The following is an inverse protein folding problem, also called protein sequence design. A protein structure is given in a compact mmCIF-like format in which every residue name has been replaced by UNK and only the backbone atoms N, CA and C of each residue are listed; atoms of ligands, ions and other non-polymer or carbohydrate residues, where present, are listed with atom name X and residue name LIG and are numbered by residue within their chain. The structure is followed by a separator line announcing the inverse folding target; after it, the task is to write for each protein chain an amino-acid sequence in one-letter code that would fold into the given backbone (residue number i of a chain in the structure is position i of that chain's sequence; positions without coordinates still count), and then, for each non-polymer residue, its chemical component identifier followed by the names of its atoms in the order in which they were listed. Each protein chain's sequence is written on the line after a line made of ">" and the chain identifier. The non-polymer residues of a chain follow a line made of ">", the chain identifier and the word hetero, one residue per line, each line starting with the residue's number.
data_IF_599025700810
#
_entry.id   IF_599025700810
#
_cell.length_a   1.000
_cell.length_b   1.000
_cell.length_c   1.000
_cell.angle_alpha   90.00
_cell.angle_beta   90.00
_cell.angle_gamma   90.00
#
_symmetry.space_group_name_H-M   'P 1'
#
loop_
_entity.id
_entity.type
_entity.pdbx_description
1 polymer ?
#
# COMPACT_ATOMS: atom_id res chain seq x y z
N UNK A 1 -12.16 -5.35 25.59
CA UNK A 1 -12.71 -7.00 24.90
C UNK A 1 -12.76 -6.84 23.63
N UNK A 2 -13.81 -5.93 22.74
CA UNK A 2 -14.11 -6.00 21.91
C UNK A 2 -13.21 -5.46 20.64
N UNK A 3 -12.71 -3.91 21.40
CA UNK A 3 -11.58 -2.93 20.73
C UNK A 3 -10.14 -3.64 20.39
N UNK A 4 -10.13 -4.60 21.55
CA UNK A 4 -8.79 -5.03 21.42
C UNK A 4 -8.64 -6.49 20.56
N UNK A 5 -9.38 -6.91 20.26
CA UNK A 5 -10.17 -7.91 19.49
C UNK A 5 -9.77 -7.52 17.96
N UNK A 6 -10.15 -6.50 17.71
CA UNK A 6 -10.07 -5.81 16.20
C UNK A 6 -8.48 -4.82 16.41
N UNK A 7 -8.26 -4.05 17.45
CA UNK A 7 -6.58 -4.15 16.86
C UNK A 7 -5.73 -4.96 16.49
N UNK A 8 -6.05 -6.23 17.34
CA UNK A 8 -5.14 -7.07 17.09
C UNK A 8 -5.58 -8.01 15.77
N UNK A 9 -6.61 -7.67 15.24
CA UNK A 9 -7.03 -8.20 13.75
C UNK A 9 -6.32 -7.64 13.06
N UNK A 10 -6.57 -5.90 13.10
CA UNK A 10 -5.60 -4.58 12.41
C UNK A 10 -4.76 -4.63 12.31
N UNK A 11 -3.64 -5.21 13.19
CA UNK A 11 -2.34 -5.27 13.29
C UNK A 11 -1.80 -6.13 12.42
N UNK A 12 -2.25 -7.23 12.41
CA UNK A 12 -2.48 -9.15 12.15
C UNK A 12 -2.60 -8.67 10.64
N UNK A 13 -3.37 -8.03 9.97
CA UNK A 13 -3.80 -7.86 8.47
C UNK A 13 -2.06 -7.05 8.11
N UNK A 14 -2.52 -6.20 8.74
CA UNK A 14 -1.31 -5.14 8.49
C UNK A 14 0.19 -5.55 8.00
N UNK A 15 -0.02 -6.49 9.18
CA UNK A 15 1.84 -7.10 8.66
C UNK A 15 1.98 -8.52 8.05
N UNK A 16 0.93 -8.80 7.94
CA UNK A 16 0.74 -10.20 6.81
C UNK A 16 0.67 -9.41 5.76
N UNK A 17 0.19 -8.37 5.04
CA UNK A 17 0.23 -7.74 3.52
C UNK A 17 1.68 -7.52 3.38
N UNK A 18 2.19 -8.21 1.85
CA UNK A 18 3.46 -7.63 1.46
C UNK A 18 3.47 -6.71 0.45
N UNK A 19 1.60 -6.05 0.00
CA UNK A 19 1.43 -4.46 -0.93
C UNK A 19 0.55 -4.55 0.04
N UNK A 20 0.21 -2.98 -0.50
CA UNK A 20 -0.88 -2.00 -0.35
C UNK A 20 -1.06 -0.98 -1.72
N UNK A 21 -2.44 -0.18 -1.47
CA UNK A 21 -2.48 0.74 -2.62
C UNK A 21 -2.23 2.49 -1.65
N UNK A 22 -1.23 2.94 -2.26
CA UNK A 22 -0.81 4.00 -1.41
C UNK A 22 -1.44 5.14 -2.44
N UNK A 23 -2.39 6.19 -1.72
CA UNK A 23 -3.21 7.14 -2.18
C UNK A 23 -1.90 8.39 -1.85
N UNK A 24 -1.90 9.28 -3.46
CA UNK A 24 -1.02 10.80 -3.06
C UNK A 24 -2.05 11.72 -3.34
N UNK A 25 -1.90 12.79 -3.12
CA UNK A 25 -2.58 13.79 -3.90
C UNK A 25 -1.72 14.59 -5.26
N UNK A 26 -1.85 14.13 -6.12
CA UNK A 26 -1.42 14.35 -7.50
C UNK A 26 -0.58 16.05 -7.86
N UNK A 27 0.52 16.09 -7.49
CA UNK A 27 0.95 17.67 -7.83
C UNK A 27 0.23 18.50 -8.86
N UNK A 28 0.48 19.49 -8.64
CA UNK A 28 0.24 20.84 -9.67
C UNK A 28 0.86 20.47 -11.41
N UNK A 29 1.90 20.15 -11.30
CA UNK A 29 2.64 19.61 -12.70
C UNK A 29 2.48 18.22 -13.43
N UNK A 30 1.93 17.53 -12.37
CA UNK A 30 1.63 16.27 -12.19
C UNK A 30 0.05 16.49 -13.55
N UNK A 31 -0.45 17.29 -12.62
CA UNK A 31 -2.29 17.68 -12.79
C UNK A 31 -2.26 18.16 -14.10
N UNK A 32 -1.23 19.48 -14.63
CA UNK A 32 -1.68 19.82 -16.06
C UNK A 32 -0.89 18.23 -16.95
N UNK A 33 -0.81 17.37 -17.37
CA UNK A 33 0.15 16.69 -18.10
C UNK A 33 -1.35 15.52 -18.28
N UNK A 34 -1.89 15.28 -17.06
CA UNK A 34 -2.64 14.11 -16.74
C UNK A 34 -4.28 14.36 -17.12
N UNK A 35 -4.55 15.68 -16.67
CA UNK A 35 -5.93 16.21 -16.28
C UNK A 35 -5.45 17.50 -16.85
N UNK A 36 -7.19 18.10 -18.37
CA UNK A 36 -7.03 19.17 -18.91
C UNK A 36 -7.88 20.17 -17.61
N UNK A 37 -8.42 19.65 -16.49
CA UNK A 37 -9.20 20.49 -15.73
C UNK A 37 -8.38 21.28 -14.45
N UNK A 38 -9.20 22.73 -14.06
CA UNK A 38 -8.46 23.42 -13.00
C UNK A 38 -8.96 22.80 -11.33
N UNK A 39 -9.13 21.15 -11.51
CA UNK A 39 -9.49 20.84 -10.01
C UNK A 39 -8.14 21.20 -9.25
N UNK A 40 -8.54 21.41 -7.98
CA UNK A 40 -7.17 21.86 -7.25
C UNK A 40 -6.77 20.44 -6.49
N UNK A 41 -7.31 19.53 -5.84
CA UNK A 41 -7.00 18.30 -5.61
C UNK A 41 -7.44 17.08 -6.28
N UNK A 42 -6.75 16.36 -6.71
CA UNK A 42 -7.07 14.99 -7.22
C UNK A 42 -6.04 13.76 -6.57
N UNK A 43 -6.78 12.71 -6.20
CA UNK A 43 -6.28 11.70 -5.81
C UNK A 43 -5.50 10.71 -6.74
N UNK A 44 -4.44 10.37 -6.47
CA UNK A 44 -3.59 9.75 -7.48
C UNK A 44 -3.50 8.19 -6.16
N UNK A 45 -3.43 7.25 -6.92
CA UNK A 45 -3.58 5.64 -6.47
C UNK A 45 -2.38 4.75 -6.79
N UNK A 46 -1.40 4.26 -6.34
CA UNK A 46 -0.52 3.49 -7.10
C UNK A 46 -0.11 2.35 -6.15
N UNK A 47 -0.04 1.17 -6.91
CA UNK A 47 0.44 -0.30 -6.05
C UNK A 47 1.52 0.17 -5.08
N UNK A 48 1.64 -0.47 -4.20
CA UNK A 48 3.16 -0.32 -3.67
C UNK A 48 3.39 -1.50 -2.65
N UNK A 49 4.63 -2.49 -3.13
CA UNK A 49 5.17 -3.40 -2.08
C UNK A 49 5.44 -2.78 -0.54
N UNK A 50 5.54 -3.46 0.74
CA UNK A 50 5.25 -3.23 2.13
C UNK A 50 6.44 -4.17 2.39
N UNK A 51 7.27 -3.43 3.10
CA UNK A 51 7.83 -4.20 4.52
C UNK A 51 7.54 -3.44 5.43
N UNK A 52 8.00 -4.04 6.98
CA UNK A 52 7.45 -2.96 7.89
C UNK A 52 8.94 -2.92 8.88
N UNK A 53 8.66 -1.71 9.57
CA UNK A 53 9.81 -1.55 10.96
C UNK A 53 9.10 -2.57 12.10
N UNK A 54 10.02 -2.14 13.52
CA UNK A 54 9.77 -2.86 14.42
C UNK A 54 8.40 -2.35 15.10
N UNK A 55 8.23 -1.07 14.77
CA UNK A 55 7.02 -0.47 15.55
C UNK A 55 5.28 -0.78 14.39
N UNK A 56 5.80 -1.49 13.58
CA UNK A 56 4.76 -1.88 12.67
C UNK A 56 4.52 -0.83 11.64
N UNK A 57 5.26 -0.12 11.73
CA UNK A 57 5.21 1.07 10.52
C UNK A 57 5.49 0.67 9.26
N UNK A 58 4.78 1.01 8.27
CA UNK A 58 5.13 0.58 6.95
C UNK A 58 6.31 1.01 6.23
N UNK A 59 7.06 0.11 5.50
CA UNK A 59 8.14 0.72 5.01
C UNK A 59 7.84 0.74 3.32
N UNK A 60 8.55 1.46 2.70
CA UNK A 60 8.10 1.64 1.24
C UNK A 60 9.55 1.87 0.81
N UNK A 61 9.70 1.08 -0.47
CA UNK A 61 11.11 1.50 -1.48
C UNK A 61 10.65 2.02 -2.85
N UNK A 62 10.55 3.14 -2.72
CA UNK A 62 10.20 4.18 -3.91
C UNK A 62 11.09 4.66 -4.64
N UNK A 63 10.78 5.15 -5.81
CA UNK A 63 11.99 5.56 -7.06
C UNK A 63 11.40 6.86 -6.84
N UNK A 64 12.63 8.02 -7.16
CA UNK A 64 12.38 9.52 -7.00
C UNK A 64 12.10 9.94 -8.52
N UNK A 65 11.84 9.17 -9.69
CA UNK A 65 11.19 9.15 -11.16
C UNK A 65 9.72 8.31 -10.93
N UNK A 66 8.87 7.97 -9.51
CA UNK A 66 7.84 7.90 -9.80
C UNK A 66 6.84 9.09 -9.60
N UNK A 67 6.02 9.10 -10.23
CA UNK A 67 4.68 9.80 -9.95
C UNK A 67 4.53 9.92 -8.57
N UNK A 68 3.85 9.08 -7.47
CA UNK A 68 3.80 8.93 -6.03
C UNK A 68 4.75 9.87 -5.60
N UNK A 69 5.95 9.13 -5.80
CA UNK A 69 7.14 10.05 -5.16
C UNK A 69 7.84 11.80 -5.88
N UNK A 70 6.86 12.04 -6.67
CA UNK A 70 6.72 13.65 -7.33
C UNK A 70 5.90 13.58 -6.27
N UNK A 71 4.66 13.68 -6.45
CA UNK A 71 3.23 13.97 -5.35
C UNK A 71 3.49 14.55 -3.72
N UNK A 72 5.20 13.35 -3.21
CA UNK A 72 4.75 13.02 -1.57
C UNK A 72 6.00 14.66 -1.52
N UNK A 73 6.73 15.25 -2.98
CA UNK A 73 7.20 16.53 -2.26
C UNK A 73 6.48 17.77 -1.82
N UNK A 74 5.19 17.44 -2.46
CA UNK A 74 4.27 18.84 -2.27
C UNK A 74 3.51 18.51 -1.22
N UNK A 75 3.08 17.09 -0.84
CA UNK A 75 2.26 16.69 0.07
C UNK A 75 2.23 15.42 0.66
N UNK A 76 3.24 15.27 2.05
CA UNK A 76 3.22 13.86 2.32
C UNK A 76 2.58 12.77 3.14
N UNK A 77 1.05 13.61 3.39
CA UNK A 77 -0.01 13.22 3.48
C UNK A 77 -0.39 12.09 2.60
N UNK A 78 -0.34 11.19 2.92
CA UNK A 78 -0.61 9.45 2.61
C UNK A 78 -2.12 9.16 3.15
N UNK A 79 -2.84 7.93 2.56
CA UNK A 79 -3.45 6.63 3.00
C UNK A 79 -3.12 5.46 2.06
N UNK A 80 -2.94 4.33 3.18
CA UNK A 80 -2.58 2.97 2.31
C UNK A 80 -3.85 1.87 2.43
N UNK A 81 -4.40 1.19 1.78
CA UNK A 81 -4.73 0.81 1.59
C UNK A 81 -4.45 -0.89 1.23
N UNK A 82 -4.82 -1.54 2.75
CA UNK A 82 -4.65 -3.55 2.98
C UNK A 82 -5.73 -3.61 2.94
N UNK A 83 -5.85 -5.20 1.46
CA UNK A 83 -6.85 -6.06 2.09
C UNK A 83 -6.09 -7.65 2.29
N UNK A 84 -6.83 -8.07 2.75
CA UNK A 84 -6.23 -9.89 2.63
C UNK A 84 -6.08 -10.18 1.73
N UNK A 85 -4.83 -10.69 1.46
CA UNK A 85 -4.17 -11.39 0.22
C UNK A 85 -4.56 -13.23 0.48
N UNK A 86 -5.25 -13.69 -0.67
CA UNK A 86 -5.23 -14.81 -0.68
C UNK A 86 -4.01 -15.25 -0.91
N UNK A 87 -4.15 -16.44 0.36
CA UNK A 87 -2.74 -17.24 0.53
C UNK A 87 -2.25 -18.30 -0.62
N UNK A 88 -3.14 -19.10 -1.58
CA UNK A 88 -2.91 -19.41 -3.09
C UNK A 88 -2.92 -18.94 -4.18
N UNK A 89 -2.62 -19.33 -4.97
CA UNK A 89 -2.83 -18.65 -6.88
C UNK A 89 -3.96 -19.66 -7.11
N UNK A 90 -3.69 -20.67 -6.57
CA UNK A 90 -4.67 -21.64 -7.06
C UNK A 90 -6.23 -21.15 -6.67
N UNK A 91 -6.34 -20.65 -5.63
CA UNK A 91 -7.88 -20.05 -5.46
C UNK A 91 -8.44 -19.05 -5.88
N UNK A 92 -7.30 -18.40 -6.76
CA UNK A 92 -7.68 -16.87 -7.36
C UNK A 92 -8.74 -17.39 -8.58
N UNK A 93 -10.00 -17.40 -8.75
CA UNK A 93 -11.26 -17.83 -9.71
C UNK A 93 -10.59 -17.35 -11.32
N UNK A 94 -10.09 -17.69 -12.25
CA UNK A 94 -9.46 -17.47 -13.09
C UNK A 94 -11.16 -17.01 -13.84
N UNK A 95 -10.66 -16.11 -14.19
CA UNK A 95 -11.32 -14.72 -14.49
C UNK A 95 -11.76 -14.77 -16.11
N UNK A 96 -12.90 -16.17 -16.11
CA UNK A 96 -13.30 -16.70 -17.40
C UNK A 96 -14.48 -16.01 -17.53
N UNK A 97 -14.79 -14.46 -18.53
CA UNK A 97 -15.39 -13.61 -18.66
C UNK A 97 -16.91 -14.54 -18.62
N UNK A 98 -16.98 -16.02 -19.02
CA UNK A 98 -18.36 -16.72 -19.11
C UNK A 98 -18.99 -17.62 -18.14
N UNK A 99 -17.96 -18.09 -16.98
CA UNK A 99 -18.06 -18.53 -15.83
C UNK A 99 -18.63 -17.86 -14.56
N UNK A 100 -19.08 -16.49 -14.88
CA UNK A 100 -18.97 -15.63 -13.39
C UNK A 100 -20.35 -16.15 -12.43
N UNK A 101 -21.28 -16.37 -13.24
CA UNK A 101 -22.65 -16.92 -12.42
C UNK A 101 -22.81 -18.12 -11.79
N UNK A 102 -22.02 -18.86 -12.39
CA UNK A 102 -22.59 -20.63 -11.42
C UNK A 102 -21.37 -21.24 -10.53
N UNK A 103 -20.44 -20.46 -10.06
CA UNK A 103 -19.47 -21.20 -9.64
C UNK A 103 -19.50 -21.10 -7.98
N UNK A 104 -20.25 -22.02 -7.71
CA UNK A 104 -20.53 -22.50 -5.91
C UNK A 104 -19.17 -21.95 -5.24
N UNK A 105 -18.20 -21.66 -5.67
CA UNK A 105 -16.82 -21.25 -4.93
C UNK A 105 -16.54 -19.93 -5.19
N UNK A 106 -17.49 -19.02 -5.64
CA UNK A 106 -17.00 -17.68 -5.29
C UNK A 106 -17.41 -17.15 -4.53
N UNK A 107 -15.43 -16.62 -3.83
CA UNK A 107 -15.60 -15.68 -2.44
C UNK A 107 -15.85 -14.32 -2.67
N UNK A 108 -16.95 -13.73 -2.18
CA UNK A 108 -17.03 -12.25 -2.77
C UNK A 108 -16.07 -11.56 -2.26
N UNK A 109 -15.22 -11.13 -3.14
CA UNK A 109 -13.77 -9.93 -2.39
C UNK A 109 -13.94 -9.05 -1.28
N UNK A 110 -15.32 -8.63 -1.02
CA UNK A 110 -16.13 -7.81 0.09
C UNK A 110 -16.00 -8.40 1.25
N UNK A 111 -16.50 -9.75 1.50
CA UNK A 111 -16.05 -10.26 2.48
C UNK A 111 -15.35 -10.43 3.27
N UNK A 112 -14.42 -10.12 2.76
CA UNK A 112 -12.53 -10.16 3.15
C UNK A 112 -12.16 -8.83 3.92
N UNK A 113 -11.87 -8.94 4.83
CA UNK A 113 -11.32 -7.87 5.79
C UNK A 113 -10.45 -7.44 5.10
N UNK A 114 -9.94 -6.08 5.50
CA UNK A 114 -9.33 -4.47 4.95
C UNK A 114 -9.86 -3.49 5.95
N UNK A 115 -8.37 -2.50 5.48
CA UNK A 115 -8.25 -1.61 6.62
C UNK A 115 -7.88 -0.66 5.78
N UNK A 116 -8.16 0.42 5.98
CA UNK A 116 -7.33 1.95 5.06
C UNK A 116 -6.29 2.69 6.09
N UNK A 117 -5.61 3.09 6.14
CA UNK A 117 -4.72 3.63 7.48
C UNK A 117 -4.18 5.31 6.93
N UNK A 118 -4.50 6.37 7.46
CA UNK A 118 -4.18 7.77 7.12
C UNK A 118 -2.52 7.75 8.01
N UNK A 119 -1.82 8.66 7.62
CA UNK A 119 -0.57 9.18 8.21
C UNK A 119 -0.12 10.36 7.08
N UNK A 120 1.47 10.41 7.82
CA UNK A 120 2.47 10.93 7.17
C UNK A 120 3.84 10.00 6.57
N UNK A 121 4.12 10.20 5.34
CA UNK A 121 5.28 9.73 4.85
C UNK A 121 6.49 10.28 5.00
N UNK A 122 7.64 9.88 5.19
CA UNK A 122 8.80 10.32 5.69
C UNK A 122 9.85 9.91 5.10
N UNK A 123 11.07 10.05 4.12
CA UNK A 123 12.53 9.72 3.71
C UNK A 123 13.04 9.26 4.75
N UNK A 124 13.53 8.46 4.84
CA UNK A 124 14.19 7.63 6.29
C UNK A 124 16.06 6.82 5.56
N UNK A 125 16.66 7.43 6.12
CA UNK A 125 18.72 6.84 5.74
C UNK A 125 19.10 6.32 6.27
N UNK A 126 18.21 4.83 6.50
CA UNK A 126 18.79 3.54 7.51
C UNK A 126 18.75 2.40 6.52
N UNK A 127 19.94 2.17 6.99
CA UNK A 127 20.34 0.48 6.11
C UNK A 127 19.64 -0.38 6.98
N UNK A 128 19.24 0.24 8.49
CA UNK A 128 18.53 -1.27 9.14
C UNK A 128 16.98 -1.12 8.25
N UNK A 129 15.97 -0.13 8.30
CA UNK A 129 14.99 -0.03 7.31
C UNK A 129 15.20 -0.85 6.06
N UNK A 130 16.06 -0.40 5.29
CA UNK A 130 16.25 -1.26 4.21
C UNK A 130 16.90 -2.75 3.87
N UNK A 131 17.43 -2.83 4.81
CA UNK A 131 17.80 -4.77 5.16
C UNK A 131 15.87 -4.90 5.63
N UNK A 132 15.44 -4.46 6.48
CA UNK A 132 14.23 -5.28 6.49
C UNK A 132 13.12 -5.46 5.51
N UNK A 133 13.31 -4.21 4.63
CA UNK A 133 12.70 -4.31 3.55
C UNK A 133 12.76 -5.16 2.61
N UNK A 134 14.26 -5.18 2.24
CA UNK A 134 14.88 -6.21 0.85
C UNK A 134 14.52 -8.24 1.82
N UNK A 135 14.72 -7.93 3.10
CA UNK A 135 14.26 -8.93 3.94
C UNK A 135 12.89 -9.73 3.72
N UNK A 136 12.00 -8.67 3.72
CA UNK A 136 10.15 -8.93 3.17
C UNK A 136 10.27 -9.34 1.58
N UNK A 137 11.05 -8.42 0.82
CA UNK A 137 10.74 -8.94 -0.83
C UNK A 137 12.53 -8.82 -1.40
N UNK A 138 12.82 -10.46 -1.47
CA UNK A 138 14.01 -10.68 -1.68
C UNK A 138 14.78 -10.33 -2.56
N UNK A 139 13.60 -10.07 -4.03
CA UNK A 139 13.90 -9.60 -5.18
C UNK A 139 14.08 -8.39 -5.17
N UNK A 140 13.76 -7.71 -4.49
CA UNK A 140 14.33 -5.62 -4.39
C UNK A 140 15.71 -5.78 -4.41
N UNK A 141 16.26 -7.04 -3.80
CA UNK A 141 17.94 -6.24 -4.18
C UNK A 141 18.74 -6.22 -5.48
N UNK A 142 18.02 -6.38 -6.45
CA UNK A 142 18.46 -6.28 -7.35
C UNK A 142 18.07 -5.17 -8.02
N UNK A 143 17.23 -3.94 -7.57
CA UNK A 143 16.99 -2.32 -7.47
C UNK A 143 17.12 -1.54 -6.20
N UNK A 144 17.17 -2.33 -5.00
CA UNK A 144 17.24 -1.23 -4.07
C UNK A 144 18.48 -0.19 -4.13
N UNK A 145 19.52 -0.84 -4.33
CA UNK A 145 20.66 0.02 -4.90
C UNK A 145 20.55 0.71 -5.73
N UNK A 146 19.97 0.76 -6.87
CA UNK A 146 19.60 2.00 -7.61
C UNK A 146 19.98 3.47 -7.00
N UNK A 147 20.49 4.33 -8.24
CA UNK A 147 20.30 6.04 -6.98
C UNK A 147 19.07 6.75 -6.94
N UNK A 148 18.36 6.51 -7.53
CA UNK A 148 16.97 6.78 -7.46
C UNK A 148 16.12 6.27 -6.67
N UNK A 149 16.41 4.82 -5.94
CA UNK A 149 15.51 4.24 -5.09
C UNK A 149 15.80 4.75 -3.88
N UNK A 150 14.35 4.69 -2.55
CA UNK A 150 14.91 5.40 -1.51
C UNK A 150 13.32 4.55 -0.65
N UNK A 151 13.97 4.42 0.73
CA UNK A 151 12.72 4.11 1.98
C UNK A 151 12.34 5.16 2.25
N UNK A 152 10.97 5.10 2.57
CA UNK A 152 10.23 5.84 3.08
C UNK A 152 9.65 4.86 4.48
N UNK A 153 9.09 5.91 5.42
CA UNK A 153 8.24 5.33 6.42
C UNK A 153 7.30 5.97 6.36
N UNK A 154 5.23 5.69 6.30
CA UNK A 154 4.41 5.83 7.15
C UNK A 154 4.28 6.11 8.57
N UNK A 155 3.97 7.28 9.27
CA UNK A 155 3.99 7.10 10.39
C UNK A 155 2.49 7.42 10.37
N UNK A 156 1.54 6.15 11.18
CA UNK A 156 0.17 6.68 10.82
C UNK A 156 -0.64 7.46 12.16
N UNK A 157 -1.29 8.13 11.28
CA UNK A 157 -2.52 8.96 12.47
C UNK A 157 -3.64 8.86 12.64
N UNK A 158 -4.20 8.11 12.52
CA UNK A 158 -5.68 6.61 12.46
C UNK A 158 -5.98 5.96 11.07
N UNK A 159 -7.01 5.14 11.45
CA UNK A 159 -7.36 3.82 10.54
C UNK A 159 -8.71 3.69 10.69
N UNK A 160 -9.45 2.46 9.69
CA UNK A 160 -11.14 1.96 9.68
C UNK A 160 -10.72 1.34 9.18
N UNK A 161 -11.03 -0.02 9.68
CA UNK A 161 -11.01 -1.28 9.35
C UNK A 161 -12.50 -1.89 9.17
N UNK A 162 -12.70 -2.24 7.95
CA UNK A 162 -13.83 -3.53 7.39
C UNK A 162 -13.71 -4.40 7.19
N UNK A 163 -14.33 -5.42 8.36
CA UNK A 163 -14.39 -6.38 8.33
C UNK A 163 -15.49 -7.41 7.28
N UNK A 164 -15.12 -8.39 6.89
CA UNK A 164 -16.54 -9.27 5.76
C UNK A 164 -17.54 -9.18 6.87
#
# INVERSE_FOLDING_TARGET
>A
MENEKMEHATRQLIRSSSRAYLATELSKENRKKMISDNKIYVPYVTFVMVGFDYDCSPLLLLSDLSEHTKNLKNNNTVSLLFCEEQRNEEDFPKFNTTDRLDNENYEDPMSRPRVTVVGEIEKVNSTHQKKRFISRHPASKLYANFKDMRIYKVNFSGGHITGG
#
